data_IF_968842306726
#
_entry.id   IF_968842306726
#
_cell.length_a   1.000
_cell.length_b   1.000
_cell.length_c   1.000
_cell.angle_alpha   90.00
_cell.angle_beta   90.00
_cell.angle_gamma   90.00
#
_symmetry.space_group_name_H-M   'P 1'
#
loop_
_entity.id
_entity.type
_entity.pdbx_description
1 polymer ?
#
# COMPACT_ATOMS: atom_id res chain seq x y z
N UNK A 1 -37.03 11.85 5.95
CA UNK A 1 -36.42 9.97 5.60
C UNK A 1 -36.49 10.07 3.75
N UNK A 2 -35.19 10.62 3.59
CA UNK A 2 -34.63 10.23 2.15
C UNK A 2 -34.41 8.96 2.00
N UNK A 3 -34.98 8.23 1.35
CA UNK A 3 -34.07 6.79 0.94
C UNK A 3 -32.53 6.62 0.53
N UNK A 4 -32.02 6.18 0.95
CA UNK A 4 -30.41 5.61 0.46
C UNK A 4 -30.78 4.93 -1.03
N UNK A 5 -30.17 5.94 -2.11
CA UNK A 5 -30.34 5.55 -3.56
C UNK A 5 -30.04 4.32 -4.12
N UNK A 6 -30.29 3.58 -5.01
CA UNK A 6 -30.28 2.36 -5.36
C UNK A 6 -28.57 1.97 -5.34
N UNK A 7 -27.99 0.87 -4.31
CA UNK A 7 -27.15 0.29 -5.53
C UNK A 7 -27.47 -1.02 -6.45
N UNK A 8 -27.01 0.15 -7.33
CA UNK A 8 -26.74 -0.54 -8.99
C UNK A 8 -26.28 -2.07 -8.89
N UNK A 9 -27.11 -2.99 -8.99
CA UNK A 9 -26.48 -4.53 -9.06
C UNK A 9 -25.71 -4.76 -10.17
N UNK A 10 -24.16 -4.72 -9.91
CA UNK A 10 -23.42 -5.09 -10.90
C UNK A 10 -23.17 -6.87 -10.89
N UNK A 11 -23.93 -7.80 -10.36
CA UNK A 11 -24.38 -8.85 -11.08
C UNK A 11 -24.91 -9.47 -12.10
N UNK A 12 -23.50 -10.13 -13.25
CA UNK A 12 -23.73 -10.48 -14.75
C UNK A 12 -23.24 -9.52 -15.53
N UNK A 13 -22.15 -8.27 -14.37
CA UNK A 13 -21.56 -7.70 -15.63
C UNK A 13 -20.14 -8.40 -15.79
N UNK A 14 -19.79 -8.18 -17.31
CA UNK A 14 -18.79 -9.42 -17.63
C UNK A 14 -17.33 -8.05 -17.70
N UNK A 15 -16.54 -8.72 -16.86
CA UNK A 15 -15.41 -7.92 -16.41
C UNK A 15 -14.01 -8.58 -17.16
N UNK A 16 -13.33 -8.14 -17.86
CA UNK A 16 -12.31 -8.58 -18.88
C UNK A 16 -10.84 -8.15 -17.49
N UNK A 17 -9.98 -8.94 -17.30
CA UNK A 17 -8.67 -9.00 -16.55
C UNK A 17 -7.68 -9.06 -17.66
N UNK A 18 -6.99 -7.77 -17.99
CA UNK A 18 -5.53 -7.99 -19.15
C UNK A 18 -4.34 -7.82 -18.03
N UNK A 19 -3.81 -9.37 -17.88
CA UNK A 19 -2.71 -8.85 -17.44
C UNK A 19 -2.76 -9.60 -16.19
N UNK A 20 -2.28 -10.53 -15.61
CA UNK A 20 -2.95 -11.71 -14.31
C UNK A 20 -1.20 -11.72 -13.42
N UNK A 21 -1.02 -10.43 -13.04
CA UNK A 21 -0.09 -10.76 -12.14
C UNK A 21 -0.61 -10.31 -10.65
N UNK A 22 0.13 -10.20 -9.41
CA UNK A 22 -0.82 -9.65 -8.32
C UNK A 22 -2.22 -9.50 -8.28
N UNK A 23 -1.72 -7.87 -8.62
CA UNK A 23 -2.96 -7.16 -9.01
C UNK A 23 -4.62 -7.20 -9.57
N UNK A 24 -4.29 -7.37 -10.79
CA UNK A 24 -4.97 -8.01 -11.83
C UNK A 24 -5.59 -9.43 -11.26
N UNK A 25 -4.56 -10.36 -10.68
CA UNK A 25 -5.45 -11.71 -10.41
C UNK A 25 -6.14 -11.29 -9.28
N UNK A 26 -5.71 -10.69 -8.03
CA UNK A 26 -6.80 -9.98 -6.89
C UNK A 26 -7.71 -9.78 -7.32
N UNK A 27 -7.79 -8.08 -7.99
CA UNK A 27 -9.06 -8.12 -8.84
C UNK A 27 -10.18 -8.79 -9.23
N UNK A 28 -9.73 -10.05 -9.81
CA UNK A 28 -10.47 -11.10 -10.46
C UNK A 28 -11.08 -11.83 -9.33
N UNK A 29 -10.10 -12.20 -8.23
CA UNK A 29 -10.66 -12.81 -7.26
C UNK A 29 -11.82 -12.38 -6.66
N UNK A 30 -11.49 -11.13 -6.54
CA UNK A 30 -12.64 -9.95 -5.45
C UNK A 30 -13.59 -9.45 -6.49
N UNK A 31 -13.34 -9.33 -8.00
CA UNK A 31 -14.49 -9.17 -8.01
C UNK A 31 -15.93 -10.61 -8.81
N UNK A 32 -15.11 -11.80 -8.66
CA UNK A 32 -15.98 -13.01 -8.79
C UNK A 32 -17.12 -13.11 -7.30
N UNK A 33 -16.29 -12.79 -6.18
CA UNK A 33 -16.49 -12.95 -5.17
C UNK A 33 -17.90 -11.89 -4.97
N UNK A 34 -17.87 -10.68 -5.95
CA UNK A 34 -19.10 -9.55 -5.94
C UNK A 34 -19.76 -9.98 -7.17
N UNK A 35 -19.80 -10.80 -7.71
CA UNK A 35 -20.90 -11.63 -8.59
C UNK A 35 -20.47 -11.27 -10.00
N UNK A 36 -19.41 -10.89 -10.32
CA UNK A 36 -19.11 -10.63 -11.51
C UNK A 36 -18.63 -11.74 -12.52
N UNK A 37 -19.05 -11.64 -14.09
CA UNK A 37 -18.64 -12.91 -15.07
C UNK A 37 -17.18 -12.78 -15.30
N UNK A 38 -15.96 -12.80 -14.49
CA UNK A 38 -14.73 -12.67 -14.94
C UNK A 38 -13.92 -13.42 -16.05
N UNK A 39 -13.73 -12.85 -17.07
CA UNK A 39 -12.07 -13.33 -18.11
C UNK A 39 -11.58 -12.92 -17.94
N UNK A 40 -10.31 -13.50 -18.19
CA UNK A 40 -8.45 -13.21 -18.14
C UNK A 40 -8.37 -13.31 -19.55
N UNK A 41 -6.89 -12.35 -19.67
CA UNK A 41 -5.94 -12.62 -20.81
C UNK A 41 -4.47 -12.24 -20.04
N UNK A 42 -3.69 -12.83 -20.30
CA UNK A 42 -2.35 -12.96 -20.15
C UNK A 42 -1.66 -13.09 -21.59
N UNK A 43 -0.54 -12.58 -21.89
CA UNK A 43 0.89 -13.00 -22.66
C UNK A 43 1.43 -14.52 -22.29
N UNK A 44 1.64 -14.32 -20.89
CA UNK A 44 1.80 -15.67 -19.95
C UNK A 44 1.42 -16.82 -20.14
N UNK A 45 1.14 -17.45 -21.09
CA UNK A 45 0.02 -19.01 -19.89
C UNK A 45 0.44 -19.31 -19.20
N UNK A 46 1.59 -19.88 -18.30
CA UNK A 46 1.47 -19.87 -17.01
C UNK A 46 1.15 -19.11 -16.43
N UNK A 47 1.63 -17.92 -16.38
CA UNK A 47 0.53 -17.28 -15.07
C UNK A 47 -0.94 -17.14 -15.47
N UNK A 48 -1.64 -17.40 -16.99
CA UNK A 48 -2.81 -17.01 -16.70
C UNK A 48 -3.56 -18.70 -16.06
N UNK A 49 -2.46 -19.36 -16.38
CA UNK A 49 -3.22 -20.87 -16.18
C UNK A 49 -3.15 -21.06 -14.55
N UNK A 50 -1.83 -20.29 -13.71
CA UNK A 50 -2.40 -20.11 -12.17
C UNK A 50 -3.27 -19.04 -11.95
N UNK A 51 -3.73 -18.15 -12.55
CA UNK A 51 -4.72 -17.63 -12.16
C UNK A 51 -6.58 -17.89 -12.19
N UNK A 52 -6.20 -18.57 -12.96
CA UNK A 52 -7.65 -19.50 -13.77
C UNK A 52 -7.76 -19.86 -12.50
N UNK A 53 -6.36 -21.51 -12.02
CA UNK A 53 -6.78 -22.48 -11.19
C UNK A 53 -7.30 -21.99 -9.52
N UNK A 54 -6.45 -20.92 -9.19
CA UNK A 54 -6.75 -20.43 -7.80
C UNK A 54 -8.29 -19.52 -7.84
N UNK A 55 -8.95 -19.21 -9.00
CA UNK A 55 -10.38 -19.31 -9.67
C UNK A 55 -10.54 -17.85 -9.59
N UNK A 56 -9.92 -16.88 -10.18
CA UNK A 56 -10.10 -15.37 -10.38
C UNK A 56 -10.39 -15.06 -11.44
N UNK A 57 -11.23 -15.92 -12.85
CA UNK A 57 -11.84 -16.30 -13.68
C UNK A 57 -11.76 -17.02 -14.70
N UNK A 58 -12.34 -17.04 -15.64
CA UNK A 58 -12.14 -18.49 -17.13
C UNK A 58 -11.13 -17.81 -18.14
N UNK A 59 -10.28 -18.23 -19.14
CA UNK A 59 -10.33 -17.55 -19.84
C UNK A 59 -10.75 -17.17 -20.86
N UNK A 60 -10.14 -15.48 -21.56
CA UNK A 60 -11.09 -14.81 -22.38
C UNK A 60 -10.63 -15.66 -24.00
N UNK A 61 -11.59 -15.38 -24.77
CA UNK A 61 -12.11 -15.97 -25.95
C UNK A 61 -11.49 -15.12 -26.82
N UNK A 62 -10.73 -13.65 -26.60
CA UNK A 62 -10.79 -12.43 -27.57
C UNK A 62 -11.70 -11.87 -28.24
N UNK A 63 -13.29 -12.48 -27.89
CA UNK A 63 -14.01 -12.04 -29.22
C UNK A 63 -15.40 -11.28 -28.69
N UNK A 64 -16.03 -11.65 -27.40
CA UNK A 64 -16.99 -11.48 -26.33
C UNK A 64 -16.74 -10.70 -26.05
N UNK A 65 -17.89 -9.26 -25.98
CA UNK A 65 -17.52 -8.45 -25.70
C UNK A 65 -17.68 -8.10 -24.07
N UNK A 66 -16.74 -7.13 -23.26
CA UNK A 66 -17.21 -6.84 -22.00
C UNK A 66 -17.69 -5.65 -21.76
N UNK A 67 -18.45 -5.10 -20.35
CA UNK A 67 -18.82 -4.05 -19.98
C UNK A 67 -17.40 -3.69 -19.43
N UNK A 68 -16.53 -3.80 -19.06
CA UNK A 68 -15.12 -3.26 -18.08
C UNK A 68 -14.06 -4.22 -18.71
N UNK A 69 -12.84 -3.28 -18.85
CA UNK A 69 -11.99 -4.18 -18.75
C UNK A 69 -10.56 -3.56 -18.46
N UNK A 70 -10.10 -3.68 -17.18
CA UNK A 70 -8.89 -3.45 -16.13
C UNK A 70 -7.50 -3.99 -16.82
N UNK A 71 -6.79 -3.11 -17.25
CA UNK A 71 -5.58 -3.11 -17.60
C UNK A 71 -4.71 -3.19 -16.58
N UNK A 72 -4.04 -4.28 -16.22
CA UNK A 72 -2.78 -4.46 -15.34
C UNK A 72 -1.57 -5.19 -15.62
N UNK A 73 -0.78 -4.27 -16.52
CA UNK A 73 0.06 -4.24 -17.47
C UNK A 73 1.34 -3.19 -17.40
N UNK A 74 2.71 -2.96 -17.15
CA UNK A 74 3.86 -2.31 -17.19
C UNK A 74 3.62 -1.32 -17.76
N UNK A 75 3.62 -0.10 -17.41
CA UNK A 75 3.29 1.04 -18.32
C UNK A 75 4.12 1.55 -19.76
N UNK A 76 5.17 0.88 -19.95
CA UNK A 76 6.12 0.52 -21.36
C UNK A 76 4.88 0.20 -22.33
N UNK A 77 3.76 -1.15 -22.05
CA UNK A 77 2.95 -1.90 -23.08
C UNK A 77 1.77 -1.22 -22.77
N UNK A 78 1.42 -0.40 -21.69
CA UNK A 78 -0.01 -0.03 -21.10
C UNK A 78 -0.73 0.68 -22.67
N UNK A 79 -0.38 1.71 -22.75
CA UNK A 79 -1.40 2.60 -23.69
C UNK A 79 -1.64 1.91 -25.50
N UNK A 80 -0.63 1.12 -25.56
CA UNK A 80 -0.74 -0.23 -27.00
C UNK A 80 -1.99 -0.72 -27.02
N UNK A 81 -2.01 -1.71 -25.53
CA UNK A 81 -3.13 -2.43 -24.94
C UNK A 81 -4.30 -1.32 -24.72
N UNK A 82 -4.61 -0.94 -24.21
CA UNK A 82 -5.72 0.31 -24.33
C UNK A 82 -6.09 0.47 -25.63
N UNK A 83 -5.22 0.98 -26.13
CA UNK A 83 -5.54 1.54 -27.66
C UNK A 83 -6.30 -0.23 -28.64
N UNK A 84 -5.62 -1.37 -28.45
CA UNK A 84 -6.23 -2.13 -28.83
C UNK A 84 -7.44 -2.36 -28.34
N UNK A 85 -7.85 -2.21 -27.38
CA UNK A 85 -8.89 -3.22 -26.90
C UNK A 85 -10.25 -2.19 -27.15
N UNK A 86 -9.77 -0.44 -27.43
CA UNK A 86 -10.63 0.45 -27.72
C UNK A 86 -11.16 0.14 -29.13
N UNK A 87 -10.17 -0.10 -30.22
CA UNK A 87 -10.32 -0.13 -31.48
C UNK A 87 -11.06 -1.57 -31.81
N UNK A 88 -11.15 -2.64 -31.19
CA UNK A 88 -11.71 -4.07 -31.09
C UNK A 88 -13.42 -3.92 -31.19
N UNK A 89 -13.61 -2.92 -30.21
CA UNK A 89 -14.86 -2.67 -29.59
C UNK A 89 -15.38 -3.46 -28.91
N UNK A 90 -14.54 -3.98 -28.26
CA UNK A 90 -15.37 -5.46 -27.74
C UNK A 90 -14.89 -4.47 -25.67
N UNK A 91 -14.58 -3.79 -25.47
CA UNK A 91 -15.10 -2.88 -24.06
C UNK A 91 -15.27 -1.45 -24.07
N UNK A 92 -16.50 -1.42 -23.43
CA UNK A 92 -17.61 -0.17 -23.08
C UNK A 92 -16.70 0.88 -22.37
N UNK A 93 -15.81 0.27 -20.88
CA UNK A 93 -15.22 1.36 -20.53
C UNK A 93 -13.91 0.29 -20.27
N UNK A 94 -12.78 1.29 -20.48
CA UNK A 94 -11.04 0.23 -20.07
C UNK A 94 -10.73 1.12 -18.85
N UNK A 95 -10.00 0.06 -17.56
CA UNK A 95 -8.93 1.16 -16.53
C UNK A 95 -8.00 0.12 -16.83
N UNK A 96 -7.02 1.60 -15.93
CA UNK A 96 -5.46 0.85 -16.09
C UNK A 96 -5.49 0.87 -14.04
N UNK A 97 -4.43 -0.10 -13.73
CA UNK A 97 -4.36 -0.04 -12.42
C UNK A 97 -3.06 0.21 -12.08
N UNK A 98 -2.40 1.19 -12.60
CA UNK A 98 -0.66 1.46 -12.39
C UNK A 98 -0.29 2.98 -11.31
N UNK A 99 0.58 2.19 -10.83
CA UNK A 99 0.91 3.14 -9.79
C UNK A 99 1.43 4.64 -10.11
N UNK A 100 1.29 4.88 -11.24
CA UNK A 100 1.46 6.02 -11.33
C UNK A 100 0.17 7.04 -12.76
N UNK A 101 -0.39 7.68 -12.42
CA UNK A 101 -1.32 8.28 -13.81
C UNK A 101 -1.32 9.17 -14.95
N UNK A 102 -0.43 10.24 -14.29
CA UNK A 102 -0.48 11.54 -15.47
C UNK A 102 -0.02 10.32 -16.67
N UNK A 103 1.68 9.88 -16.85
CA UNK A 103 2.31 9.52 -18.19
C UNK A 103 1.28 8.85 -19.00
N UNK A 104 0.64 7.78 -18.09
CA UNK A 104 0.31 6.98 -19.32
C UNK A 104 -0.92 7.23 -19.05
N UNK A 105 -2.07 8.25 -18.97
CA UNK A 105 -3.13 9.01 -19.24
C UNK A 105 -2.84 10.35 -20.31
N UNK A 106 -1.56 10.59 -20.64
CA UNK A 106 -1.23 11.46 -21.65
C UNK A 106 -0.73 10.50 -22.63
N UNK A 107 -0.24 9.40 -22.77
CA UNK A 107 0.11 8.59 -23.59
C UNK A 107 -1.21 7.66 -24.55
N UNK A 108 -2.03 7.50 -23.40
CA UNK A 108 -3.26 6.89 -23.64
C UNK A 108 -4.31 7.58 -24.88
N UNK A 109 -4.33 8.85 -23.73
CA UNK A 109 -5.01 10.31 -24.72
C UNK A 109 -4.06 10.20 -26.57
N UNK A 110 -2.78 10.43 -26.99
CA UNK A 110 -2.17 10.54 -27.78
C UNK A 110 -2.65 9.24 -28.83
N UNK A 111 -2.86 8.57 -28.50
CA UNK A 111 -3.40 6.97 -29.12
C UNK A 111 -4.42 6.59 -29.41
N UNK A 112 -5.31 7.43 -29.04
CA UNK A 112 -7.13 6.72 -28.85
C UNK A 112 -7.81 7.76 -28.68
N UNK A 113 -7.10 9.58 -28.36
CA UNK A 113 -8.11 10.56 -28.50
C UNK A 113 -8.85 11.07 -27.38
N UNK A 114 -9.61 11.63 -27.25
CA UNK A 114 -10.89 11.86 -26.46
C UNK A 114 -11.85 11.11 -25.93
N UNK A 115 -11.84 9.50 -25.84
CA UNK A 115 -12.51 8.62 -25.72
C UNK A 115 -12.87 8.48 -24.55
N UNK A 116 -14.60 8.76 -24.46
CA UNK A 116 -15.33 9.05 -22.76
C UNK A 116 -15.00 7.44 -22.35
N UNK A 117 -14.95 6.51 -22.93
CA UNK A 117 -14.44 4.90 -22.24
C UNK A 117 -13.50 4.95 -20.89
N UNK A 118 -12.37 5.64 -21.35
CA UNK A 118 -11.02 5.34 -20.37
C UNK A 118 -11.10 6.19 -19.47
N UNK A 119 -10.70 5.20 -18.28
CA UNK A 119 -10.61 6.07 -16.95
C UNK A 119 -9.33 5.42 -15.96
N UNK A 120 -8.10 6.05 -16.16
CA UNK A 120 -7.45 5.74 -14.46
C UNK A 120 -7.82 5.43 -14.00
N UNK A 121 -7.21 4.39 -13.36
CA UNK A 121 -6.61 4.05 -11.34
C UNK A 121 -6.12 3.97 -11.01
N UNK A 122 -6.17 3.46 -9.20
CA UNK A 122 -4.77 3.01 -9.17
C UNK A 122 -5.39 2.14 -7.71
N UNK A 123 -5.28 1.21 -7.47
CA UNK A 123 -5.42 0.48 -6.13
C UNK A 123 -4.20 0.41 -5.17
N UNK A 124 -4.50 1.55 -4.25
CA UNK A 124 -3.14 1.76 -3.32
C UNK A 124 -2.70 0.31 -2.15
N UNK A 125 -2.94 -1.39 -3.27
CA UNK A 125 -2.67 -2.11 -2.44
C UNK A 125 -1.37 -2.80 -2.91
N UNK A 126 -0.37 -3.83 -2.07
CA UNK A 126 0.38 -4.24 -2.76
C UNK A 126 1.10 -5.24 -1.21
N UNK A 127 1.68 -6.15 -2.09
CA UNK A 127 3.02 -6.79 -1.31
C UNK A 127 4.03 -6.99 -2.00
N UNK A 128 5.34 -7.42 -0.64
CA UNK A 128 6.33 -6.82 -1.35
C UNK A 128 6.74 -8.17 -2.46
N UNK A 129 5.45 -9.23 -2.59
CA UNK A 129 6.17 -10.51 -3.37
C UNK A 129 5.09 -10.01 -4.89
N UNK A 130 5.55 -10.24 -6.33
CA UNK A 130 4.81 -10.73 -7.25
C UNK A 130 4.16 -11.84 -7.49
N UNK A 131 3.18 -11.18 -8.79
CA UNK A 131 2.96 -12.97 -9.20
C UNK A 131 1.65 -13.51 -9.37
N UNK A 132 0.30 -14.23 -9.64
CA UNK A 132 -0.63 -14.62 -9.03
C UNK A 132 -0.76 -15.76 -8.59
N UNK A 133 0.56 -16.11 -7.54
CA UNK A 133 0.30 -16.76 -6.36
C UNK A 133 0.33 -16.05 -5.22
N UNK A 134 0.48 -14.83 -5.34
CA UNK A 134 0.28 -14.01 -4.24
C UNK A 134 -0.99 -13.04 -4.22
N UNK A 135 -1.78 -13.62 -5.27
CA UNK A 135 -3.36 -12.73 -5.23
C UNK A 135 -4.10 -13.06 -4.18
N UNK A 136 -4.79 -12.16 -3.61
CA UNK A 136 -5.95 -12.31 -2.68
C UNK A 136 -7.04 -11.86 -2.66
N UNK A 137 -8.23 -12.18 -2.66
CA UNK A 137 -9.36 -11.68 -2.70
C UNK A 137 -9.76 -10.62 -1.94
N UNK A 138 -9.48 -10.64 -0.62
CA UNK A 138 -9.40 -9.22 0.55
C UNK A 138 -8.11 -8.48 0.44
N UNK A 139 -7.52 -8.14 -0.76
CA UNK A 139 -6.31 -7.51 -0.38
C UNK A 139 -6.46 -5.98 -1.07
N UNK A 140 -8.14 -5.58 -1.52
CA UNK A 140 -8.11 -4.04 -1.51
C UNK A 140 -8.81 -3.73 -0.26
N UNK A 141 -9.35 -4.90 0.55
CA UNK A 141 -10.39 -4.44 1.35
C UNK A 141 -9.91 -3.01 2.73
N UNK A 142 -10.70 -2.34 2.55
CA UNK A 142 -10.27 -1.25 3.74
C UNK A 142 -9.30 -0.32 3.13
N UNK A 143 -8.56 -0.69 1.69
CA UNK A 143 -7.58 -0.11 0.78
C UNK A 143 -8.14 1.29 0.16
N UNK A 144 -6.84 2.46 0.37
CA UNK A 144 -7.74 3.61 -0.82
C UNK A 144 -7.79 3.01 -2.04
N UNK A 145 -8.54 3.14 -3.31
CA UNK A 145 -8.48 3.06 -4.60
C UNK A 145 -8.79 4.33 -5.51
N UNK A 146 -7.48 4.99 -6.01
CA UNK A 146 -7.96 6.41 -6.56
C UNK A 146 -8.55 6.37 -8.22
N UNK A 147 -9.62 7.14 -8.45
CA UNK A 147 -10.22 7.20 -10.02
C UNK A 147 -9.67 8.23 -10.62
N UNK A 148 -8.60 8.41 -11.42
CA UNK A 148 -8.60 9.35 -12.34
C UNK A 148 -8.78 9.48 -13.67
N UNK A 149 -10.22 10.40 -13.73
CA UNK A 149 -10.85 10.72 -15.12
C UNK A 149 -10.24 11.48 -15.66
N UNK A 150 -10.01 11.87 -17.16
CA UNK A 150 -9.83 12.44 -18.20
C UNK A 150 -10.90 13.50 -17.84
N UNK A 151 -10.67 14.69 -18.95
CA UNK A 151 -11.53 15.79 -19.32
C UNK A 151 -12.21 15.11 -20.41
N UNK A 152 -12.45 14.30 -20.85
CA UNK A 152 -12.84 13.29 -21.97
C UNK A 152 -13.52 12.34 -21.67
N UNK A 153 -13.60 11.80 -20.24
CA UNK A 153 -14.10 10.75 -19.41
C UNK A 153 -15.54 10.66 -19.14
N UNK A 154 -16.32 10.03 -19.99
CA UNK A 154 -17.72 9.61 -19.32
C UNK A 154 -18.47 9.51 -18.23
N UNK A 155 -19.07 10.03 -17.53
CA UNK A 155 -18.92 9.81 -15.94
C UNK A 155 -19.55 8.40 -15.84
N UNK A 156 -20.43 7.76 -16.71
CA UNK A 156 -20.89 6.39 -16.67
C UNK A 156 -19.86 5.54 -16.85
N UNK A 157 -18.76 5.81 -17.29
CA UNK A 157 -17.26 4.80 -17.34
C UNK A 157 -16.91 5.06 -15.92
N UNK A 158 -16.71 6.29 -15.61
CA UNK A 158 -16.13 6.54 -13.82
C UNK A 158 -16.98 6.14 -13.13
N UNK A 159 -17.99 6.03 -13.20
CA UNK A 159 -19.17 5.00 -12.00
C UNK A 159 -18.95 3.57 -12.31
N UNK A 160 -18.99 3.07 -13.37
CA UNK A 160 -18.17 1.77 -13.40
C UNK A 160 -17.20 1.14 -12.99
N UNK A 161 -15.81 2.12 -13.05
CA UNK A 161 -14.51 1.79 -12.15
C UNK A 161 -14.73 1.93 -10.88
N UNK A 162 -15.76 2.89 -10.14
CA UNK A 162 -16.14 3.14 -8.92
C UNK A 162 -16.86 2.10 -8.19
N UNK A 163 -17.80 1.50 -9.04
CA UNK A 163 -18.86 0.12 -8.28
C UNK A 163 -17.67 -1.02 -8.05
N UNK A 164 -16.91 -1.26 -9.32
CA UNK A 164 -15.74 -2.27 -9.31
C UNK A 164 -14.61 -1.79 -8.26
N UNK A 165 -14.33 -1.17 -7.74
CA UNK A 165 -13.04 -0.35 -7.18
C UNK A 165 -14.30 -0.88 -5.31
N UNK A 166 -15.23 -0.58 -5.45
CA UNK A 166 -16.18 -0.84 -4.19
C UNK A 166 -16.62 -2.35 -3.98
N UNK A 167 -16.59 -3.09 -4.89
CA UNK A 167 -16.91 -3.96 -5.24
C UNK A 167 -16.05 -5.36 -4.48
N UNK A 168 -14.63 -4.59 -4.80
CA UNK A 168 -13.44 -5.01 -4.46
C UNK A 168 -13.25 -4.92 -2.69
N UNK A 169 -14.04 -3.96 -2.07
CA UNK A 169 -14.35 -3.89 -0.44
C UNK A 169 -13.24 -2.33 -0.79
N UNK A 170 -12.30 -1.93 -1.82
CA UNK A 170 -11.99 -0.56 -1.52
C UNK A 170 -12.49 0.70 -0.87
N UNK A 171 -12.37 1.86 -0.39
CA UNK A 171 -12.29 3.26 0.08
C UNK A 171 -12.27 3.76 -1.53
N UNK A 172 -12.84 3.90 -2.31
CA UNK A 172 -13.12 4.94 -3.53
C UNK A 172 -12.63 6.71 -3.08
N UNK A 173 -11.84 7.49 -3.74
CA UNK A 173 -12.05 8.30 -3.72
C UNK A 173 -11.42 9.22 -5.58
N UNK A 174 -11.57 10.05 -5.79
CA UNK A 174 -11.73 11.06 -7.23
C UNK A 174 -10.36 11.77 -6.91
N UNK A 175 -9.44 11.79 -8.19
CA UNK A 175 -8.41 12.91 -8.28
C UNK A 175 -8.00 12.91 -9.02
N UNK A 176 -7.36 14.29 -9.72
CA UNK A 176 -6.68 14.40 -11.06
C UNK A 176 -5.50 13.89 -11.02
N UNK A 177 -5.38 13.37 -12.09
CA UNK A 177 -4.13 12.31 -12.21
C UNK A 177 -2.35 12.89 -11.80
N UNK A 178 -2.33 14.40 -12.33
CA UNK A 178 -1.43 15.06 -11.68
C UNK A 178 -1.24 14.91 -10.44
N UNK A 179 -2.23 15.70 -9.82
CA UNK A 179 -2.44 15.83 -8.11
C UNK A 179 -1.98 13.92 -7.49
N UNK A 180 -2.49 13.04 -8.32
CA UNK A 180 -1.95 11.69 -7.50
C UNK A 180 -1.09 11.51 -7.51
N UNK A 181 -0.23 12.02 -8.75
CA UNK A 181 1.57 11.42 -8.82
C UNK A 181 2.40 12.58 -7.49
N UNK A 182 1.75 13.83 -7.96
CA UNK A 182 2.49 14.56 -7.09
C UNK A 182 2.10 14.18 -5.28
N UNK A 183 1.15 13.41 -5.15
CA UNK A 183 0.89 12.81 -3.47
C UNK A 183 1.63 11.81 -3.54
N UNK A 184 1.43 10.78 -4.06
CA UNK A 184 2.06 9.35 -4.68
C UNK A 184 3.34 9.69 -4.39
N UNK A 185 4.14 10.08 -5.13
CA UNK A 185 5.55 10.82 -5.03
C UNK A 185 5.77 11.37 -3.41
N UNK A 186 4.86 11.87 -2.67
CA UNK A 186 5.62 11.82 -1.26
C UNK A 186 5.36 10.90 -0.44
N UNK A 187 4.37 10.30 -0.45
CA UNK A 187 3.58 9.03 0.66
C UNK A 187 3.94 7.94 0.25
N UNK A 188 5.20 7.55 -1.00
CA UNK A 188 5.07 5.94 -1.69
C UNK A 188 6.66 6.12 -2.11
N UNK A 189 6.85 6.83 -3.24
CA UNK A 189 8.21 7.01 -3.92
C UNK A 189 9.38 7.62 -3.04
N UNK A 190 9.15 8.62 -3.07
CA UNK A 190 10.37 8.82 -2.02
C UNK A 190 10.45 8.35 -0.54
N UNK A 191 9.51 7.83 0.01
CA UNK A 191 9.76 6.85 1.26
C UNK A 191 10.55 5.20 0.49
N UNK A 192 10.24 5.22 -0.20
CA UNK A 192 10.81 3.52 -1.23
C UNK A 192 12.38 4.34 -1.40
N UNK A 193 12.63 5.21 -1.94
CA UNK A 193 13.99 5.62 -2.53
C UNK A 193 15.24 6.04 -0.91
N UNK A 194 14.01 6.68 -0.08
CA UNK A 194 14.92 6.88 1.17
C UNK A 194 15.23 5.69 2.13
N UNK A 195 14.94 5.03 1.97
CA UNK A 195 14.73 3.23 2.69
C UNK A 195 15.64 2.55 1.80
N UNK A 196 15.52 2.52 0.44
CA UNK A 196 16.42 2.06 -0.20
C UNK A 196 17.98 2.59 0.08
N UNK A 197 18.13 3.64 -0.06
CA UNK A 197 19.40 4.94 0.02
C UNK A 197 20.27 4.14 1.61
N UNK A 198 18.98 4.25 2.20
CA UNK A 198 19.39 4.14 3.89
C UNK A 198 20.24 2.40 3.91
N UNK A 199 19.11 1.60 3.16
CA UNK A 199 19.98 0.64 3.19
C UNK A 199 21.05 -0.15 2.44
N UNK A 200 21.30 0.88 1.12
CA UNK A 200 22.90 0.61 0.80
C UNK A 200 23.51 1.31 1.10
N UNK A 201 23.65 2.18 2.28
CA UNK A 201 24.92 2.44 2.83
C UNK A 201 25.10 1.23 4.20
N UNK A 202 24.83 0.77 3.84
CA UNK A 202 25.09 -0.61 4.70
C UNK A 202 26.07 -1.61 4.23
N UNK A 203 25.93 -1.64 2.81
CA UNK A 203 26.75 -3.04 1.75
C UNK A 203 28.14 -2.09 2.01
N UNK A 204 28.67 -3.04 2.34
CA UNK A 204 30.35 -3.08 2.49
C UNK A 204 30.82 -3.22 4.00
N UNK A 205 29.88 -2.94 4.57
CA UNK A 205 29.78 -3.01 6.50
C UNK A 205 30.60 -4.36 6.61
N UNK A 206 31.47 -4.80 7.65
CA UNK A 206 31.05 -5.97 8.13
C UNK A 206 30.04 -6.85 8.46
N UNK A 207 29.21 -7.99 8.91
CA UNK A 207 28.35 -8.11 8.98
C UNK A 207 28.09 -8.52 10.69
N UNK A 208 29.31 -8.33 11.24
CA UNK A 208 29.76 -8.24 12.49
C UNK A 208 28.87 -7.11 13.32
N UNK A 209 29.30 -5.96 12.50
CA UNK A 209 29.14 -4.48 12.45
C UNK A 209 27.65 -4.33 12.69
N UNK A 210 26.70 -4.90 11.22
CA UNK A 210 25.81 -5.06 10.80
C UNK A 210 25.10 -5.20 12.19
N UNK A 211 25.16 -6.39 12.61
CA UNK A 211 24.74 -7.49 13.78
C UNK A 211 24.47 -6.45 15.00
N UNK A 212 24.94 -5.51 15.21
CA UNK A 212 24.59 -4.44 16.09
C UNK A 212 23.11 -3.28 15.61
N UNK A 213 22.61 -3.57 14.46
CA UNK A 213 21.74 -2.68 13.74
C UNK A 213 20.04 -2.92 14.84
N UNK A 214 19.81 -2.35 15.28
CA UNK A 214 18.68 -2.17 16.65
C UNK A 214 17.39 -2.02 15.32
N UNK A 215 16.02 -2.81 15.93
CA UNK A 215 14.48 -1.83 15.55
C UNK A 215 14.52 -0.88 14.88
N UNK A 216 14.81 0.28 14.68
CA UNK A 216 15.03 1.94 13.91
C UNK A 216 15.54 1.34 12.76
N UNK A 217 16.74 0.83 12.43
CA UNK A 217 16.97 0.69 11.20
C UNK A 217 16.24 -0.39 10.53
N UNK A 218 16.24 -1.53 11.20
CA UNK A 218 15.22 -2.12 10.66
C UNK A 218 13.94 -2.15 9.75
N UNK A 219 12.99 -1.29 10.78
CA UNK A 219 11.91 -0.79 10.45
C UNK A 219 12.28 -0.07 9.28
N UNK A 220 13.23 0.76 9.08
CA UNK A 220 12.96 2.25 8.15
C UNK A 220 13.63 2.22 7.00
N UNK A 221 14.30 0.77 7.39
CA UNK A 221 14.90 -0.09 5.61
C UNK A 221 13.88 -1.09 5.28
N UNK A 222 12.90 -1.62 5.92
CA UNK A 222 11.88 -3.17 5.81
C UNK A 222 11.52 -2.92 4.17
N UNK A 223 10.96 -1.68 3.73
CA UNK A 223 10.44 -1.44 2.44
C UNK A 223 11.42 -1.62 1.18
N UNK A 224 13.02 -1.77 2.05
CA UNK A 224 14.23 -1.43 0.52
C UNK A 224 14.30 -2.87 -0.01
N UNK A 225 13.59 -4.29 0.55
CA UNK A 225 13.41 -5.46 -0.10
C UNK A 225 12.27 -5.07 -1.61
N UNK A 226 12.23 -4.55 -2.27
CA UNK A 226 11.55 -4.35 -3.37
C UNK A 226 11.35 -4.70 -5.06
N UNK A 227 11.13 -4.91 -5.99
CA UNK A 227 11.90 -5.10 -7.07
C UNK A 227 12.34 -3.88 -7.66
N UNK A 228 13.49 -3.97 -8.22
CA UNK A 228 14.47 -2.50 -8.87
C UNK A 228 13.92 -2.26 -9.79
N UNK A 229 13.11 -2.64 -11.03
CA UNK A 229 12.86 -2.84 -12.58
C UNK A 229 11.47 -2.13 -12.08
N UNK A 230 10.46 -2.82 -11.25
CA UNK A 230 9.29 -2.04 -11.07
C UNK A 230 9.32 -0.07 -10.64
N UNK A 231 10.17 -0.28 -9.31
CA UNK A 231 10.72 0.82 -9.11
C UNK A 231 10.98 1.85 -10.11
N UNK A 232 12.08 1.47 -10.88
CA UNK A 232 12.26 2.09 -11.60
C UNK A 232 11.86 2.45 -13.00
N UNK A 233 10.46 1.49 -13.27
CA UNK A 233 9.07 2.30 -14.22
C UNK A 233 8.23 3.26 -13.66
N UNK A 234 8.19 3.45 -11.97
CA UNK A 234 7.33 4.67 -11.45
C UNK A 234 7.91 5.81 -11.30
N UNK A 235 9.54 5.38 -10.82
CA UNK A 235 10.27 7.43 -11.07
C UNK A 235 10.49 7.76 -12.35
N UNK A 236 10.64 6.16 -13.14
CA UNK A 236 10.78 6.52 -15.16
C UNK A 236 9.26 7.99 -15.28
N UNK A 237 8.85 7.44 -14.71
CA UNK A 237 6.77 7.44 -14.73
C UNK A 237 6.46 8.91 -14.74
N UNK A 238 7.45 9.34 -13.53
CA UNK A 238 7.08 11.02 -12.29
C UNK A 238 8.32 11.22 -11.68
N UNK A 239 8.90 11.77 -13.07
CA UNK A 239 10.85 11.90 -12.83
C UNK A 239 10.05 13.32 -11.45
N UNK A 240 9.18 14.43 -12.40
CA UNK A 240 9.60 16.05 -11.42
C UNK A 240 8.96 15.61 -10.26
N UNK A 241 7.74 14.93 -10.00
CA UNK A 241 7.00 14.61 -8.94
C UNK A 241 7.95 14.00 -7.90
N UNK A 242 8.57 12.65 -8.02
CA UNK A 242 9.72 12.58 -7.45
C UNK A 242 10.95 13.11 -6.86
N UNK A 243 10.99 13.99 -8.03
CA UNK A 243 12.32 15.03 -7.54
C UNK A 243 11.94 16.11 -6.42
N UNK A 244 10.96 16.42 -6.96
CA UNK A 244 10.35 17.63 -5.87
C UNK A 244 10.05 17.07 -4.34
N UNK A 245 9.70 15.75 -4.12
CA UNK A 245 9.13 14.85 -3.04
C UNK A 245 10.71 14.82 -2.01
N UNK A 246 12.09 14.38 -2.98
CA UNK A 246 13.15 13.98 -2.50
C UNK A 246 13.78 15.64 -2.23
N UNK A 247 13.82 16.36 -3.19
CA UNK A 247 14.14 17.77 -2.39
C UNK A 247 13.76 18.16 -1.09
N UNK A 248 12.58 17.70 -0.71
CA UNK A 248 11.69 17.90 0.59
C UNK A 248 12.51 17.59 1.71
N UNK A 249 12.76 15.98 1.59
CA UNK A 249 13.59 14.97 2.65
C UNK A 249 15.15 15.73 2.50
N UNK A 250 15.97 15.86 1.19
CA UNK A 250 17.25 15.90 1.62
C UNK A 250 17.76 17.36 1.85
N UNK A 251 17.06 18.79 1.41
CA UNK A 251 17.08 19.81 2.18
C UNK A 251 17.69 19.59 3.58
N UNK A 252 16.78 19.37 4.93
CA UNK A 252 16.96 19.61 5.96
C UNK A 252 18.07 18.50 6.55
N UNK A 253 18.84 17.63 6.06
CA UNK A 253 19.53 16.65 6.12
C UNK A 253 20.77 17.15 5.28
N UNK A 254 20.66 17.65 4.35
CA UNK A 254 22.08 18.40 3.63
C UNK A 254 22.39 19.78 4.75
N UNK A 255 21.14 20.87 4.99
CA UNK A 255 21.70 21.77 5.94
C UNK A 255 22.07 21.10 7.70
N UNK A 256 21.66 19.94 8.05
CA UNK A 256 21.95 19.43 8.99
C UNK A 256 23.72 19.05 8.88
N UNK A 257 24.20 18.30 7.67
CA UNK A 257 25.05 18.00 7.54
C UNK A 257 26.32 18.80 7.18
N UNK A 258 26.04 20.25 6.44
CA UNK A 258 26.91 21.03 6.97
C UNK A 258 26.92 22.28 7.77
N UNK A 259 26.17 21.66 8.74
CA UNK A 259 26.19 22.41 10.13
C UNK A 259 27.12 21.72 10.93
N UNK A 260 26.71 20.23 10.62
CA UNK A 260 28.15 19.52 11.63
C UNK A 260 29.65 19.58 10.96
N UNK A 261 30.16 20.06 9.56
CA UNK A 261 31.10 20.57 9.35
C UNK A 261 31.55 21.42 10.11
N UNK A 262 30.98 22.46 10.58
CA UNK A 262 31.40 23.77 10.94
C UNK A 262 31.66 23.94 12.50
N UNK A 263 31.75 22.64 12.94
CA UNK A 263 32.64 22.31 14.61
C UNK A 263 31.67 23.04 15.83
N UNK A 264 30.36 23.67 15.77
CA UNK A 264 29.62 22.95 16.50
C UNK A 264 28.25 22.24 16.36
N UNK A 265 27.95 21.43 17.18
CA UNK A 265 27.30 20.61 16.98
C UNK A 265 25.51 21.50 16.80
N UNK A 266 24.76 21.04 15.87
CA UNK A 266 23.78 22.16 15.60
C UNK A 266 22.27 21.78 16.48
N UNK A 267 22.67 21.24 17.56
CA UNK A 267 21.80 21.30 18.56
C UNK A 267 20.04 21.15 18.71
N UNK A 268 19.93 22.66 17.87
CA UNK A 268 18.33 23.55 17.64
C UNK A 268 18.42 22.73 16.20
N UNK A 269 19.16 22.72 15.16
CA UNK A 269 18.57 22.28 14.37
C UNK A 269 18.34 20.86 14.24
N UNK A 270 18.61 19.56 14.98
CA UNK A 270 18.71 18.54 15.20
C UNK A 270 17.25 18.35 16.02
N UNK A 271 17.27 18.93 16.91
CA UNK A 271 15.63 19.29 17.61
C UNK A 271 14.37 20.05 17.00
N UNK A 272 14.71 20.55 16.01
CA UNK A 272 14.07 21.14 15.03
C UNK A 272 13.14 20.05 13.97
N UNK A 273 14.25 19.14 13.56
CA UNK A 273 14.19 17.74 12.58
C UNK A 273 13.59 16.92 13.24
N UNK A 274 13.96 16.46 14.62
CA UNK A 274 13.37 15.45 15.14
C UNK A 274 12.16 15.56 15.52
N UNK A 275 11.63 17.40 15.71
CA UNK A 275 10.13 17.74 16.06
C UNK A 275 8.96 17.73 14.89
N UNK A 276 9.55 18.39 13.93
CA UNK A 276 8.94 17.81 12.79
C UNK A 276 8.95 16.34 12.46
N UNK A 277 9.94 16.08 12.64
CA UNK A 277 9.12 14.45 11.81
C UNK A 277 8.38 13.69 13.34
N UNK A 278 8.17 14.25 14.52
CA UNK A 278 7.13 13.83 15.21
C UNK A 278 5.86 14.29 14.97
N UNK A 279 6.12 15.52 13.88
CA UNK A 279 4.53 16.24 13.84
C UNK A 279 3.89 15.24 12.45
N UNK A 280 4.55 15.26 11.23
CA UNK A 280 4.90 14.47 10.61
C UNK A 280 4.12 13.28 10.52
N UNK A 281 4.53 12.38 11.86
CA UNK A 281 4.45 11.14 12.17
C UNK A 281 2.77 11.29 13.32
N UNK A 282 2.50 11.91 13.38
CA UNK A 282 1.35 12.32 13.88
C UNK A 282 0.66 12.74 13.09
N UNK A 283 0.58 12.74 11.82
CA UNK A 283 -0.35 13.01 11.13
C UNK A 283 -0.89 11.87 9.97
N UNK A 284 -0.42 11.09 10.35
CA UNK A 284 -0.55 9.21 9.82
C UNK A 284 -2.12 8.92 10.09
N UNK A 285 -2.94 8.52 9.57
CA UNK A 285 -3.88 8.13 10.20
C UNK A 285 -3.75 6.79 10.94
N UNK A 286 -4.83 6.48 11.86
CA UNK A 286 -5.40 5.54 12.87
C UNK A 286 -5.79 4.17 12.09
N UNK A 287 -5.56 2.94 12.61
CA UNK A 287 -6.12 2.21 12.42
C UNK A 287 -7.63 2.33 11.31
N UNK A 288 -8.68 2.04 10.17
CA UNK A 288 -9.11 2.07 9.40
C UNK A 288 -9.25 3.90 9.29
N UNK A 289 -8.48 4.40 9.05
CA UNK A 289 -8.56 5.86 8.72
C UNK A 289 -9.34 6.75 9.55
N UNK A 290 -9.24 6.57 11.18
CA UNK A 290 -9.48 7.23 11.95
C UNK A 290 -8.45 8.49 12.63
N UNK A 291 -8.74 9.37 13.25
CA UNK A 291 -8.51 10.56 13.80
C UNK A 291 -6.54 10.03 14.36
N UNK A 292 -5.40 10.68 14.03
CA UNK A 292 -4.15 9.89 14.94
C UNK A 292 -4.70 9.53 16.41
N UNK A 293 -4.23 8.80 17.31
CA UNK A 293 -4.56 8.25 18.31
C UNK A 293 -3.27 8.43 18.75
N UNK A 294 -2.89 9.17 20.34
CA UNK A 294 -2.13 8.13 20.80
C UNK A 294 -2.27 7.38 21.61
N UNK A 295 -1.62 6.46 21.19
CA UNK A 295 -1.84 4.90 22.31
C UNK A 295 -0.78 4.67 23.14
N UNK A 296 -1.18 4.16 24.15
CA UNK A 296 0.02 3.90 25.91
C UNK A 296 0.32 2.71 25.01
N UNK A 297 1.28 2.61 25.00
CA UNK A 297 2.65 0.95 24.73
C UNK A 297 2.81 0.21 26.12
N UNK A 298 2.51 -1.04 26.42
CA UNK A 298 2.52 -1.71 27.31
C UNK A 298 3.66 -2.64 26.61
N UNK A 299 4.83 -2.68 26.99
CA UNK A 299 6.03 -3.42 26.60
C UNK A 299 6.20 -4.54 27.39
N UNK A 300 6.50 -6.38 27.20
CA UNK A 300 6.24 -6.73 28.06
C UNK A 300 7.79 -7.98 27.79
N UNK A 301 8.09 -8.38 28.48
CA UNK A 301 9.60 -9.44 28.56
C UNK A 301 8.89 -11.01 27.81
N UNK A 302 8.77 -11.58 26.31
CA UNK A 302 8.45 -12.47 26.16
C UNK A 302 9.54 -13.64 26.04
N UNK A 303 9.63 -15.22 26.59
CA UNK A 303 10.75 -15.78 26.07
C UNK A 303 10.65 -16.18 24.32
N UNK A 304 11.63 -16.51 24.11
CA UNK A 304 11.74 -17.28 22.61
C UNK A 304 11.53 -18.68 22.60
N UNK A 305 10.15 -18.62 22.56
CA UNK A 305 9.84 -20.31 22.75
C UNK A 305 8.60 -20.48 22.04
N UNK A 306 7.84 -21.46 20.95
CA UNK A 306 6.85 -21.91 20.38
C UNK A 306 5.61 -21.70 21.48
N UNK A 307 4.85 -20.94 20.92
CA UNK A 307 3.76 -20.80 21.77
C UNK A 307 3.80 -19.58 22.57
N UNK A 308 4.64 -18.84 22.94
CA UNK A 308 4.58 -17.76 23.88
C UNK A 308 4.03 -17.11 23.37
N UNK A 309 3.92 -16.29 22.55
CA UNK A 309 3.13 -15.28 21.73
C UNK A 309 1.97 -15.34 21.74
N UNK A 310 1.52 -17.06 21.91
CA UNK A 310 -0.02 -17.28 21.59
C UNK A 310 -0.68 -17.21 23.17
N UNK A 311 0.50 -17.72 23.95
CA UNK A 311 -0.09 -17.40 25.56
C UNK A 311 -0.26 -15.68 26.16
N UNK A 312 1.07 -14.81 25.40
CA UNK A 312 0.50 -13.55 25.66
C UNK A 312 -0.53 -12.76 25.62
N UNK A 313 -0.80 -13.53 23.91
CA UNK A 313 -2.28 -12.23 23.36
C UNK A 313 -3.69 -13.34 24.08
N UNK A 314 -3.97 -14.89 24.37
CA UNK A 314 -4.58 -14.98 24.83
C UNK A 314 -4.98 -14.39 26.62
N UNK A 315 -3.44 -14.35 27.31
CA UNK A 315 -3.83 -13.51 28.26
C UNK A 315 -3.71 -12.17 28.26
N UNK A 316 -3.38 -11.17 27.39
CA UNK A 316 -3.85 -10.22 27.35
C UNK A 316 -5.64 -9.61 26.76
N UNK A 317 -6.12 -10.39 26.14
CA UNK A 317 -7.49 -11.21 25.88
C UNK A 317 -8.38 -10.72 27.41
N UNK A 318 -7.96 -11.60 28.23
CA UNK A 318 -8.69 -12.09 28.93
C UNK A 318 -8.68 -10.19 30.63
N UNK A 319 -7.82 -9.58 29.79
CA UNK A 319 -7.61 -7.94 30.47
C UNK A 319 -9.04 -7.10 30.26
N UNK A 320 -9.84 -7.69 28.99
CA UNK A 320 -10.50 -6.97 27.78
C UNK A 320 -10.42 -5.77 27.49
N UNK A 321 -9.25 -5.91 27.54
CA UNK A 321 -8.15 -4.31 26.61
C UNK A 321 -7.97 -4.41 25.05
N UNK A 322 -8.50 -3.96 24.27
CA UNK A 322 -8.20 -4.23 23.11
C UNK A 322 -6.32 -3.45 22.89
N UNK A 323 -6.00 -4.15 22.23
CA UNK A 323 -5.32 -4.31 21.48
C UNK A 323 -4.81 -3.76 20.21
N UNK A 324 -4.27 -2.52 20.08
CA UNK A 324 -4.53 -1.95 19.05
C UNK A 324 -2.98 -1.82 18.02
N UNK A 325 -1.93 -1.87 18.52
CA UNK A 325 -1.19 -2.33 17.61
C UNK A 325 -0.01 -3.39 18.31
N UNK A 326 1.00 -4.26 17.87
CA UNK A 326 1.76 -5.16 17.99
C UNK A 326 3.11 -4.84 17.31
N UNK A 327 4.37 -4.39 18.43
CA UNK A 327 5.87 -4.55 17.71
C UNK A 327 6.14 -5.54 18.38
N UNK A 328 6.85 -6.31 17.68
CA UNK A 328 7.75 -7.19 18.33
C UNK A 328 9.65 -6.82 17.78
N UNK A 329 10.26 -7.08 18.75
CA UNK A 329 12.19 -6.61 19.30
C UNK A 329 12.46 -7.83 19.27
N UNK A 330 13.62 -8.14 18.77
CA UNK A 330 14.61 -9.65 19.13
C UNK A 330 15.61 -9.08 19.43
N UNK A 331 16.49 -8.85 20.33
CA UNK A 331 17.67 -8.64 20.68
C UNK A 331 18.56 -9.64 20.05
N UNK A 332 19.49 -9.50 19.62
CA UNK A 332 20.50 -10.68 18.98
C UNK A 332 21.32 -11.37 20.30
N UNK A 333 21.22 -12.94 20.21
CA UNK A 333 21.87 -13.75 20.92
C UNK A 333 21.08 -14.01 22.72
N UNK A 334 19.94 -13.36 22.45
CA UNK A 334 19.30 -13.34 24.00
C UNK A 334 18.06 -14.40 23.30
N UNK A 335 17.97 -15.04 24.29
CA UNK A 335 16.20 -16.01 23.66
C UNK A 335 15.00 -15.62 24.60
N UNK A 336 14.82 -14.06 24.39
CA UNK A 336 13.77 -13.29 24.55
C UNK A 336 13.30 -12.37 23.66
N UNK A 337 11.98 -12.06 23.75
CA UNK A 337 11.81 -11.21 22.97
C UNK A 337 10.98 -9.74 23.74
N UNK A 338 10.82 -9.05 23.19
CA UNK A 338 10.35 -7.67 23.78
C UNK A 338 9.06 -7.31 22.61
N UNK A 339 7.78 -7.51 23.37
CA UNK A 339 6.69 -7.21 22.48
C UNK A 339 5.95 -6.22 23.32
N UNK A 340 5.98 -5.07 22.41
CA UNK A 340 5.03 -3.83 22.55
C UNK A 340 3.57 -3.80 21.84
N UNK A 341 2.70 -3.49 23.04
CA UNK A 341 0.75 -3.92 23.00
C UNK A 341 1.00 -2.53 23.14
N UNK A 342 0.21 -2.13 21.72
CA UNK A 342 -0.70 -0.41 22.04
C UNK A 342 -1.99 -0.69 22.08
N UNK A 343 -2.50 0.23 23.55
CA UNK A 343 -3.92 0.05 23.43
C UNK A 343 -4.52 1.67 23.82
N UNK A 344 -5.50 1.38 23.81
CA UNK A 344 -6.02 3.04 23.83
C UNK A 344 -5.91 3.35 25.76
N UNK A 345 -5.69 5.03 25.32
CA UNK A 345 -5.10 6.27 26.55
C UNK A 345 -5.83 5.42 27.95
N UNK A 346 -5.49 5.68 29.02
CA UNK A 346 -6.09 4.91 30.45
C UNK A 346 -6.06 3.43 30.20
N UNK A 347 -5.89 2.76 29.71
CA UNK A 347 -5.97 1.44 29.64
C UNK A 347 -4.73 0.01 30.34
N UNK A 348 -3.70 0.97 29.95
CA UNK A 348 -2.34 0.30 30.11
C UNK A 348 -2.22 -0.06 31.38
N UNK A 349 -2.51 0.23 32.37
CA UNK A 349 -2.85 -0.13 33.87
C UNK A 349 -3.59 -1.34 34.11
N UNK A 350 -4.69 -1.24 33.28
CA UNK A 350 -5.30 -2.21 33.37
C UNK A 350 -4.90 -4.22 32.97
N UNK A 351 -4.24 -4.13 31.85
CA UNK A 351 -3.17 -4.53 30.72
C UNK A 351 -2.61 -5.00 31.91
N UNK A 352 -1.29 -4.54 32.36
CA UNK A 352 -0.53 -4.59 33.00
C UNK A 352 -0.63 -5.22 34.03
N UNK A 353 -1.51 -4.64 34.88
CA UNK A 353 -2.18 -5.68 36.20
C UNK A 353 -2.46 -7.07 36.17
N UNK A 354 -3.45 -6.95 35.04
CA UNK A 354 -4.07 -8.39 33.87
C UNK A 354 -2.69 -9.42 33.68
N UNK A 355 -1.46 -8.76 33.04
CA UNK A 355 -0.51 -9.82 32.82
C UNK A 355 0.43 -10.05 33.98
N UNK A 356 0.88 -8.94 34.74
CA UNK A 356 1.44 -9.31 36.13
C UNK A 356 0.68 -10.15 36.62
N UNK A 357 -0.21 -10.71 37.16
CA UNK A 357 -1.22 -12.10 37.85
C UNK A 357 -0.93 -12.89 37.00
N UNK A 358 -0.90 -12.70 35.90
CA UNK A 358 -0.10 -13.89 34.92
C UNK A 358 0.78 -14.55 34.95
N UNK A 359 2.02 -13.73 35.64
CA UNK A 359 3.47 -14.31 35.70
C UNK A 359 4.13 -13.14 34.64
N UNK A 360 3.86 -12.47 33.52
CA UNK A 360 4.18 -11.59 33.05
C UNK A 360 5.00 -10.34 32.98
N UNK A 361 6.46 -10.28 32.80
CA UNK A 361 6.98 -8.80 33.53
C UNK A 361 6.65 -7.52 32.26
N UNK A 362 5.85 -7.08 32.46
CA UNK A 362 5.36 -5.73 31.47
C UNK A 362 5.16 -4.63 32.26
N UNK A 363 5.72 -3.68 31.84
CA UNK A 363 6.11 -2.29 32.03
C UNK A 363 5.08 -1.03 30.98
N UNK A 364 4.59 0.01 31.43
CA UNK A 364 3.76 1.04 30.39
C UNK A 364 3.99 2.18 30.24
N UNK A 365 3.92 2.79 29.26
CA UNK A 365 3.82 4.33 29.27
C UNK A 365 2.81 4.82 28.65
N UNK A 366 2.18 5.79 29.63
CA UNK A 366 0.97 6.86 28.88
C UNK A 366 1.71 7.56 27.69
N UNK A 367 1.19 7.95 26.83
CA UNK A 367 1.18 8.99 26.18
C UNK A 367 1.77 10.03 26.67
N UNK A 368 2.49 11.53 26.98
CA UNK A 368 2.39 12.42 27.20
C UNK A 368 2.00 13.21 26.92
N UNK A 369 0.95 13.87 27.61
CA UNK A 369 -0.16 14.94 27.25
C UNK A 369 0.15 15.87 26.22
#
# INVERSE_FOLDING_TARGET
>A
MSEPGGQGSSAGERLLIVGTGLIGTSVGLAARAAGYDVVLANRDPDRLAVAVEIGAGEPWDGSTPVDLAVVGLPPAVLAGEIQRLQRSGLARTITHVCSVQLQPQLEVEALIGGWGGFIGSHPIAGRERSGPHHAAGDLFQDRPWVVCPTPASEESSAAAVEALATACGARVSRMAAADHDALLARLSHAPQLVASALAAALVGLDPDDVALAGSGLRDTSRIADSDPFLWAEIVAANPEGVAAALDAVLAPLVALREGLGMGEPPADAVRALVERGRQGRQMLAGKHGQAPVRWATVSVVVPDEPGALARLLADAAASEVNVEDIRIDHSPGVPIGLIDLDVAPGRSEQLITTLARRGWSATGNEPAA
#
